data_IF_611765074047
#
_entry.id   IF_611765074047
#
_cell.length_a   1.000
_cell.length_b   1.000
_cell.length_c   1.000
_cell.angle_alpha   90.00
_cell.angle_beta   90.00
_cell.angle_gamma   90.00
#
_symmetry.space_group_name_H-M   'P 1'
#
loop_
_entity.id
_entity.type
_entity.pdbx_description
1 polymer ?
#
# COMPACT_ATOMS: atom_id res chain seq x y z
N UNK A 1 -16.13 66.33 30.05
CA UNK A 1 -17.43 65.36 28.94
C UNK A 1 -15.97 64.45 28.19
N UNK A 2 -15.89 62.73 29.10
CA UNK A 2 -16.28 61.94 28.15
C UNK A 2 -15.37 61.29 27.48
N UNK A 3 -14.59 59.75 27.97
CA UNK A 3 -14.02 58.87 27.40
C UNK A 3 -14.57 58.56 26.27
N UNK A 4 -14.60 57.89 25.70
CA UNK A 4 -14.75 57.07 24.40
C UNK A 4 -13.79 55.49 24.47
N UNK A 5 -14.42 54.81 25.39
CA UNK A 5 -14.12 53.20 25.15
C UNK A 5 -15.31 52.29 24.54
N UNK A 6 -14.96 51.17 24.33
CA UNK A 6 -15.37 50.42 23.15
C UNK A 6 -15.25 50.21 21.37
N UNK A 7 -15.29 49.57 20.97
CA UNK A 7 -15.36 48.18 21.06
C UNK A 7 -15.43 47.75 20.16
N UNK A 8 -13.84 46.83 19.20
CA UNK A 8 -14.37 45.79 18.35
C UNK A 8 -14.95 44.51 18.52
N UNK A 9 -15.89 44.38 17.10
CA UNK A 9 -16.29 42.80 16.90
C UNK A 9 -16.13 42.89 15.86
N UNK A 10 -14.73 42.35 15.26
CA UNK A 10 -14.51 41.30 14.19
C UNK A 10 -15.44 40.32 14.38
N UNK A 11 -16.02 39.73 13.69
CA UNK A 11 -17.26 38.05 13.58
C UNK A 11 -15.51 37.65 12.55
N UNK A 12 -15.09 36.98 13.92
CA UNK A 12 -13.98 35.07 13.28
C UNK A 12 -15.09 34.37 13.10
N UNK A 13 -15.06 34.43 11.37
CA UNK A 13 -16.04 33.37 11.07
C UNK A 13 -15.41 31.87 11.31
N UNK A 14 -15.73 31.17 12.93
CA UNK A 14 -15.01 29.76 13.20
C UNK A 14 -15.50 28.66 11.85
N UNK A 15 -14.16 28.42 11.21
CA UNK A 15 -14.01 27.70 10.33
C UNK A 15 -14.03 26.49 11.06
N UNK A 16 -15.26 25.27 11.37
CA UNK A 16 -15.62 24.58 12.19
C UNK A 16 -14.75 23.53 12.47
N UNK A 17 -14.39 23.11 13.60
CA UNK A 17 -14.10 21.67 14.05
C UNK A 17 -15.45 20.51 14.04
N UNK A 18 -16.71 21.01 13.72
CA UNK A 18 -17.54 20.35 13.66
C UNK A 18 -17.65 19.05 12.22
N UNK A 19 -16.52 19.41 11.27
CA UNK A 19 -16.44 18.46 10.40
C UNK A 19 -15.53 16.92 10.87
N UNK A 20 -14.90 17.02 11.95
CA UNK A 20 -14.35 15.95 12.52
C UNK A 20 -15.11 15.12 13.57
N UNK A 21 -15.93 15.81 14.36
CA UNK A 21 -17.03 15.23 15.63
C UNK A 21 -18.12 14.49 14.51
N UNK A 22 -18.58 14.94 13.16
CA UNK A 22 -19.70 14.33 12.39
C UNK A 22 -18.74 13.10 12.00
N UNK A 23 -17.48 12.15 11.83
CA UNK A 23 -16.99 10.97 11.77
C UNK A 23 -17.20 10.17 12.85
N UNK A 24 -16.66 10.61 13.83
CA UNK A 24 -16.59 10.02 14.94
C UNK A 24 -18.02 9.45 15.46
N UNK A 25 -18.70 10.55 15.18
CA UNK A 25 -20.33 9.89 15.49
C UNK A 25 -21.46 9.72 15.04
N UNK A 26 -20.63 8.73 13.92
CA UNK A 26 -21.23 7.57 13.06
C UNK A 26 -20.38 6.27 12.51
N UNK A 27 -19.57 6.01 13.27
CA UNK A 27 -18.64 5.11 13.02
C UNK A 27 -18.92 4.57 14.42
N UNK A 28 -20.23 3.64 14.39
CA UNK A 28 -20.37 2.65 15.21
C UNK A 28 -19.64 1.53 14.63
N UNK A 29 -18.72 1.49 15.32
CA UNK A 29 -17.48 0.00 15.02
C UNK A 29 -17.95 -1.54 15.56
N UNK A 30 -19.07 -1.47 16.64
CA UNK A 30 -19.36 -2.48 17.59
C UNK A 30 -19.59 -3.43 16.65
N UNK A 31 -19.88 -3.36 15.35
CA UNK A 31 -19.91 -4.90 14.90
C UNK A 31 -18.55 -5.29 13.95
N UNK A 32 -17.73 -4.46 13.96
CA UNK A 32 -16.51 -5.02 13.36
C UNK A 32 -16.14 -5.79 14.37
N UNK A 33 -16.44 -7.35 15.08
CA UNK A 33 -15.73 -8.63 15.65
C UNK A 33 -14.64 -8.43 15.40
N UNK A 34 -13.68 -8.49 14.51
CA UNK A 34 -12.43 -8.69 13.88
C UNK A 34 -11.95 -8.23 12.35
N UNK A 35 -10.80 -6.94 12.78
CA UNK A 35 -10.59 -6.41 11.49
C UNK A 35 -8.86 -6.97 10.91
N UNK A 36 -9.17 -7.62 9.99
CA UNK A 36 -7.61 -8.22 9.18
C UNK A 36 -6.97 -7.35 7.99
N UNK A 37 -5.83 -6.94 8.54
CA UNK A 37 -4.74 -6.22 7.99
C UNK A 37 -5.26 -6.83 6.36
N UNK A 38 -5.57 -7.86 5.70
CA UNK A 38 -5.91 -8.78 4.38
C UNK A 38 -6.94 -7.95 4.03
N UNK A 39 -8.30 -7.09 4.79
CA UNK A 39 -9.63 -7.19 4.69
C UNK A 39 -9.14 -5.42 3.81
N UNK A 40 -8.30 -4.98 4.01
CA UNK A 40 -7.58 -3.69 3.51
C UNK A 40 -7.23 -3.34 2.46
N UNK A 41 -5.82 -4.99 1.94
CA UNK A 41 -5.45 -5.27 0.91
C UNK A 41 -6.48 -5.60 -0.31
N UNK A 42 -7.08 -6.36 0.12
CA UNK A 42 -8.36 -6.86 -0.69
C UNK A 42 -9.09 -6.20 -1.30
N UNK A 43 -9.06 -4.40 -0.56
CA UNK A 43 -10.02 -3.53 -1.02
C UNK A 43 -9.36 -2.40 -2.45
N UNK A 44 -8.15 -3.16 -2.46
CA UNK A 44 -7.41 -2.26 -3.19
C UNK A 44 -8.35 -2.84 -4.71
N UNK A 45 -7.97 -2.12 -5.82
CA UNK A 45 -7.89 -2.52 -7.09
C UNK A 45 -6.99 -2.65 -8.02
N UNK A 46 -6.06 -2.17 -7.49
CA UNK A 46 -4.65 -2.98 -8.12
C UNK A 46 -4.31 -4.27 -7.18
N UNK A 47 -3.38 -5.12 -8.23
CA UNK A 47 -3.11 -6.19 -7.77
C UNK A 47 -2.13 -6.11 -6.96
N UNK A 48 -1.98 -7.28 -5.88
CA UNK A 48 -1.25 -7.16 -4.85
C UNK A 48 -0.71 -8.57 -4.61
N UNK A 49 0.63 -8.40 -4.73
CA UNK A 49 1.11 -9.86 -4.48
C UNK A 49 2.60 -9.56 -3.81
N UNK A 50 2.28 -10.23 -2.27
CA UNK A 50 3.44 -10.26 -1.56
C UNK A 50 4.35 -11.84 -2.03
N UNK A 51 5.45 -11.69 -2.08
CA UNK A 51 6.58 -12.36 -2.17
C UNK A 51 7.81 -12.59 -1.06
N UNK A 52 7.90 -13.73 -0.53
CA UNK A 52 8.64 -13.72 0.71
C UNK A 52 10.29 -13.26 0.50
N UNK A 53 11.47 -13.34 1.08
CA UNK A 53 12.61 -13.17 0.76
C UNK A 53 13.01 -14.67 0.36
N UNK A 54 12.08 -15.66 0.28
CA UNK A 54 12.71 -16.84 -0.57
C UNK A 54 12.04 -16.98 -1.32
N UNK A 55 11.61 -16.33 -2.39
CA UNK A 55 10.42 -15.72 -3.40
C UNK A 55 9.58 -16.90 -3.62
N UNK A 56 8.66 -16.66 -2.46
CA UNK A 56 7.52 -17.42 -2.11
C UNK A 56 6.51 -16.88 -1.76
N UNK A 57 5.42 -16.88 -3.10
CA UNK A 57 3.90 -16.08 -2.67
C UNK A 57 3.14 -16.37 -1.78
N UNK A 58 3.17 -15.48 -0.58
CA UNK A 58 2.77 -15.69 0.58
C UNK A 58 1.23 -15.28 1.02
N UNK A 59 0.92 -14.28 -0.19
CA UNK A 59 -0.05 -13.12 -0.39
C UNK A 59 -0.48 -13.52 -1.63
N UNK A 60 -2.02 -12.82 -1.94
CA UNK A 60 -2.54 -12.24 -3.18
C UNK A 60 -3.74 -11.95 -2.99
N UNK A 61 -3.84 -10.32 -3.04
CA UNK A 61 -5.19 -9.60 -3.18
C UNK A 61 -6.28 -10.10 -3.91
N UNK A 62 -7.87 -9.59 -3.95
CA UNK A 62 -8.45 -9.80 -4.77
C UNK A 62 -8.27 -9.57 -6.36
N UNK A 63 -7.47 -8.52 -6.39
CA UNK A 63 -7.31 -8.14 -7.34
C UNK A 63 -6.41 -8.91 -8.10
N UNK A 64 -5.65 -9.53 -7.14
CA UNK A 64 -4.41 -10.12 -8.40
C UNK A 64 -4.74 -11.86 -8.31
N UNK A 65 -5.78 -12.46 -7.36
CA UNK A 65 -6.29 -13.40 -7.75
C UNK A 65 -7.31 -13.80 -8.68
N UNK A 66 -7.82 -12.31 -9.40
CA UNK A 66 -8.57 -12.15 -10.00
C UNK A 66 -7.89 -12.35 -11.42
N UNK A 67 -7.03 -11.62 -11.64
CA UNK A 67 -6.09 -10.73 -12.49
C UNK A 67 -5.40 -12.46 -13.01
N UNK A 68 -4.55 -13.07 -12.46
CA UNK A 68 -3.74 -14.14 -12.45
C UNK A 68 -4.75 -15.09 -12.28
N UNK A 69 -6.17 -15.65 -12.46
CA UNK A 69 -6.65 -16.84 -12.75
C UNK A 69 -6.59 -17.05 -14.08
N UNK A 70 -5.89 -18.76 -13.53
CA UNK A 70 -5.35 -19.84 -14.59
C UNK A 70 -4.11 -19.92 -14.88
N UNK A 71 -3.23 -18.52 -14.62
CA UNK A 71 -1.95 -18.61 -14.64
C UNK A 71 -0.88 -19.30 -13.40
N UNK A 72 0.49 -19.73 -13.29
CA UNK A 72 0.73 -20.87 -12.66
C UNK A 72 1.27 -19.92 -11.24
N UNK A 73 0.70 -18.28 -10.85
CA UNK A 73 0.61 -17.83 -9.75
C UNK A 73 -0.02 -18.41 -8.74
N UNK A 74 0.30 -18.51 -7.72
CA UNK A 74 -0.33 -18.99 -6.25
C UNK A 74 0.35 -19.31 -5.26
N UNK A 75 -0.72 -19.07 -3.86
CA UNK A 75 -0.08 -18.67 -2.89
C UNK A 75 0.93 -20.07 -2.07
N UNK A 76 2.10 -20.32 -2.22
CA UNK A 76 2.49 -21.60 -1.48
C UNK A 76 3.86 -21.99 -2.73
N UNK A 77 3.42 -21.06 -3.81
CA UNK A 77 4.65 -21.48 -4.88
C UNK A 77 5.69 -20.55 -4.80
N UNK A 78 6.60 -20.77 -5.92
CA UNK A 78 7.30 -19.99 -6.05
C UNK A 78 6.98 -18.92 -6.93
N UNK A 79 7.68 -17.72 -7.06
CA UNK A 79 7.49 -16.54 -8.09
C UNK A 79 8.00 -16.88 -9.24
N UNK A 80 9.45 -18.07 -9.12
CA UNK A 80 10.16 -18.24 -10.33
C UNK A 80 9.36 -18.86 -11.51
N UNK A 81 8.44 -20.02 -10.48
CA UNK A 81 7.27 -20.46 -11.79
C UNK A 81 6.52 -20.22 -12.96
N UNK A 82 6.66 -18.97 -11.77
CA UNK A 82 5.48 -18.04 -13.07
C UNK A 82 6.37 -16.96 -14.23
N UNK A 83 7.82 -17.12 -14.13
CA UNK A 83 8.82 -16.34 -15.08
C UNK A 83 9.10 -17.32 -15.53
N UNK A 84 10.00 -16.84 -17.25
CA UNK A 84 11.05 -17.08 -17.54
C UNK A 84 12.69 -16.72 -17.42
N UNK A 85 13.67 -17.45 -17.42
CA UNK A 85 15.14 -17.21 -16.85
C UNK A 85 15.91 -15.99 -16.72
N UNK A 86 15.60 -15.53 -17.49
CA UNK A 86 15.70 -13.42 -17.79
C UNK A 86 15.29 -12.52 -16.71
N UNK A 87 13.62 -13.00 -16.31
CA UNK A 87 13.04 -12.21 -15.61
C UNK A 87 13.22 -12.97 -14.22
N UNK A 88 13.67 -14.13 -13.75
CA UNK A 88 14.28 -14.63 -12.61
C UNK A 88 15.33 -13.99 -12.47
N UNK A 89 16.60 -14.27 -13.21
CA UNK A 89 17.54 -13.31 -12.97
C UNK A 89 17.35 -12.03 -12.22
N UNK A 90 16.37 -11.12 -13.40
CA UNK A 90 16.47 -9.52 -12.81
C UNK A 90 15.53 -9.79 -11.00
N UNK A 91 14.41 -10.43 -10.97
CA UNK A 91 13.59 -10.86 -9.60
C UNK A 91 14.77 -10.79 -8.24
N UNK A 92 16.36 -12.02 -8.61
CA UNK A 92 16.99 -11.94 -7.97
C UNK A 92 17.90 -10.81 -7.72
N UNK A 93 18.03 -9.95 -8.56
CA UNK A 93 19.28 -8.58 -8.50
C UNK A 93 18.10 -8.00 -8.02
N UNK A 94 16.65 -7.64 -8.04
CA UNK A 94 16.23 -6.86 -7.25
C UNK A 94 15.64 -7.03 -5.51
N UNK A 95 15.67 -8.40 -5.61
CA UNK A 95 15.68 -8.51 -4.27
C UNK A 95 16.80 -8.72 -3.19
N UNK A 96 18.02 -9.29 -3.86
CA UNK A 96 19.52 -8.50 -3.36
C UNK A 96 19.49 -7.16 -2.93
N UNK A 97 18.90 -6.22 -3.75
CA UNK A 97 18.94 -4.39 -3.60
C UNK A 97 18.29 -4.54 -2.16
N UNK A 98 16.78 -4.76 -2.23
CA UNK A 98 15.95 -4.74 -1.24
C UNK A 98 16.63 -5.07 0.28
N UNK A 99 17.24 -6.39 0.14
CA UNK A 99 17.67 -7.23 1.33
C UNK A 99 19.08 -6.15 1.79
N UNK A 100 19.53 -5.62 1.15
CA UNK A 100 20.73 -4.42 1.39
C UNK A 100 20.17 -3.42 2.12
N UNK A 101 18.89 -3.22 1.63
CA UNK A 101 18.25 -1.78 2.90
C UNK A 101 17.60 -1.23 1.56
N UNK A 102 18.23 -1.24 0.27
CA UNK A 102 17.21 -0.59 -0.33
C UNK A 102 15.09 -0.58 -0.41
N UNK A 103 14.76 0.34 -0.23
CA UNK A 103 13.19 0.60 -0.22
C UNK A 103 11.79 0.17 -0.95
N UNK A 104 12.83 0.49 -2.41
CA UNK A 104 11.92 0.30 -3.50
C UNK A 104 13.14 0.46 -4.72
N UNK A 105 12.85 0.15 -5.55
CA UNK A 105 13.11 -0.51 -6.70
C UNK A 105 12.30 -0.50 -8.00
N UNK A 106 12.60 0.49 -9.16
CA UNK A 106 12.15 1.00 -10.35
C UNK A 106 12.41 -0.80 -11.26
N UNK A 107 11.59 -1.23 -11.72
CA UNK A 107 11.61 -2.60 -12.48
C UNK A 107 10.97 -2.50 -13.93
N UNK A 108 9.98 -1.48 -14.09
CA UNK A 108 9.71 -1.40 -15.64
C UNK A 108 8.83 0.03 -15.60
N UNK A 109 9.33 0.53 -16.55
CA UNK A 109 8.86 2.17 -16.53
C UNK A 109 8.25 2.22 -18.44
N UNK A 110 6.98 2.64 -18.90
CA UNK A 110 6.33 2.12 -20.28
C UNK A 110 4.84 2.67 -20.44
N UNK A 111 3.98 2.69 -21.02
CA UNK A 111 2.84 2.95 -21.32
C UNK A 111 1.96 3.91 -20.68
N UNK A 112 2.93 5.05 -19.70
CA UNK A 112 2.25 6.04 -18.67
C UNK A 112 2.09 5.60 -17.48
N UNK A 113 2.81 4.52 -17.10
CA UNK A 113 3.08 4.01 -15.77
C UNK A 113 4.69 3.66 -15.07
N UNK A 114 4.56 3.56 -14.08
CA UNK A 114 6.01 2.94 -13.04
C UNK A 114 6.01 2.08 -12.64
N UNK A 115 6.28 0.75 -12.26
CA UNK A 115 6.11 -0.53 -11.95
C UNK A 115 7.70 -0.22 -10.65
N UNK A 116 7.79 -0.19 -9.55
CA UNK A 116 8.45 -0.39 -8.28
C UNK A 116 8.41 -2.06 -8.11
N UNK A 117 8.99 -2.52 -7.32
CA UNK A 117 9.41 -3.16 -6.29
C UNK A 117 9.53 -2.61 -5.21
N UNK A 118 9.03 -3.33 -4.30
CA UNK A 118 8.87 -2.46 -2.72
C UNK A 118 9.21 -3.51 -1.72
N UNK A 119 10.19 -3.15 -0.65
CA UNK A 119 10.60 -3.77 0.46
C UNK A 119 9.55 -3.86 1.58
N UNK A 120 9.04 -4.89 1.89
CA UNK A 120 8.26 -5.22 3.10
C UNK A 120 9.37 -5.41 4.39
N UNK A 121 9.29 -4.69 5.34
CA UNK A 121 10.02 -5.14 6.26
C UNK A 121 9.02 -4.95 7.77
N UNK A 122 9.79 -5.45 9.14
CA UNK A 122 8.90 -5.89 10.14
C UNK A 122 9.33 -4.76 10.67
N UNK A 123 8.62 -4.40 12.22
CA UNK A 123 8.69 -3.60 13.20
C UNK A 123 10.68 -2.64 13.85
N UNK A 124 11.63 -4.48 13.51
CA UNK A 124 12.78 -4.02 13.52
C UNK A 124 13.97 -3.79 12.02
N UNK A 125 12.97 -3.40 10.92
CA UNK A 125 13.02 -2.83 9.71
C UNK A 125 14.32 -4.47 9.03
N UNK A 126 13.56 -5.61 9.32
CA UNK A 126 14.44 -6.75 8.94
C UNK A 126 13.69 -7.04 7.63
N UNK A 127 14.07 -7.36 6.57
CA UNK A 127 13.88 -7.65 5.33
C UNK A 127 12.97 -9.09 5.59
N UNK A 128 11.30 -9.12 5.22
CA UNK A 128 10.64 -10.25 5.00
C UNK A 128 10.11 -10.53 3.56
N UNK A 129 10.28 -9.76 2.82
CA UNK A 129 10.06 -9.60 1.12
C UNK A 129 9.69 -8.38 0.49
N UNK A 130 8.93 -8.68 -0.61
CA UNK A 130 8.85 -7.49 -1.44
C UNK A 130 7.52 -7.82 -2.16
N UNK A 131 7.03 -6.71 -2.80
CA UNK A 131 5.30 -6.77 -3.89
C UNK A 131 5.94 -5.92 -4.84
N UNK A 132 5.06 -5.61 -5.91
CA UNK A 132 4.99 -4.46 -7.11
C UNK A 132 3.52 -3.38 -6.42
N UNK A 133 4.78 -2.28 -6.52
CA UNK A 133 4.12 -0.99 -6.49
C UNK A 133 3.54 -0.74 -7.70
N UNK A 134 2.17 -0.13 -8.09
CA UNK A 134 1.98 0.60 -9.68
C UNK A 134 1.89 1.81 -9.30
N UNK A 135 2.63 2.92 -10.41
CA UNK A 135 2.42 4.08 -10.41
C UNK A 135 2.14 4.70 -11.55
N UNK A 136 0.50 5.45 -11.86
CA UNK A 136 0.15 5.71 -13.00
C UNK A 136 0.64 7.12 -13.27
N UNK A 137 1.42 7.50 -14.49
CA UNK A 137 1.93 8.50 -14.80
C UNK A 137 0.18 10.18 -14.49
N UNK A 138 0.41 10.87 -13.96
CA UNK A 138 -0.23 12.55 -13.76
C UNK A 138 -0.95 13.06 -14.83
#
# INVERSE_FOLDING_TARGET
>A
MRRLTGGGTSSRHGCGLAGLDYIRSRQDWSHMTEFRHEDLLDSLKEPFVFCDGNHVIRYMNRAARTRYAGKPASVGRSIFDCHNDTSNERIRAVCARLAAGEDEVLTWEGDGQRVYTRAVRDADAQFLGYFERFELDA
#
